data_IF_612875668569
#
_entry.id   IF_612875668569
#
_cell.length_a   1.000
_cell.length_b   1.000
_cell.length_c   1.000
_cell.angle_alpha   90.00
_cell.angle_beta   90.00
_cell.angle_gamma   90.00
#
_symmetry.space_group_name_H-M   'P 1'
#
loop_
_entity.id
_entity.type
_entity.pdbx_description
1 polymer ?
#
# COMPACT_ATOMS: atom_id res chain seq x y z
N UNK A 1 -14.78 -12.49 1.05
CA UNK A 1 -14.29 -13.09 -0.61
C UNK A 1 -13.44 -13.72 0.39
N UNK A 2 -12.85 -14.50 -0.14
CA UNK A 2 -11.39 -15.56 0.09
C UNK A 2 -10.74 -15.21 -0.65
N UNK A 3 -9.53 -14.51 -0.84
CA UNK A 3 -8.52 -14.04 -1.19
C UNK A 3 -7.58 -15.71 -2.15
N UNK A 4 -8.22 -16.21 -3.22
CA UNK A 4 -7.79 -17.17 -3.91
C UNK A 4 -6.30 -16.97 -4.30
N UNK A 5 -5.64 -15.72 -4.27
CA UNK A 5 -4.18 -15.84 -4.64
C UNK A 5 -2.94 -15.21 -3.45
N UNK A 6 -3.56 -15.76 -2.34
CA UNK A 6 -2.87 -15.16 -1.11
C UNK A 6 -1.78 -15.59 -0.86
N UNK A 7 -0.35 -15.21 -0.59
CA UNK A 7 0.65 -15.71 -0.43
C UNK A 7 1.06 -15.78 1.00
N UNK A 8 1.82 -16.69 1.45
CA UNK A 8 2.40 -17.09 2.73
C UNK A 8 3.74 -16.08 2.68
N UNK A 9 3.99 -14.81 3.35
CA UNK A 9 5.34 -14.00 3.60
C UNK A 9 5.92 -15.08 4.92
N UNK A 10 7.24 -13.94 5.46
CA UNK A 10 7.85 -13.96 6.23
C UNK A 10 6.76 -13.59 7.44
N UNK A 11 6.51 -14.11 8.38
CA UNK A 11 6.28 -13.41 9.72
C UNK A 11 6.54 -12.25 9.83
N UNK A 12 5.56 -10.99 10.03
CA UNK A 12 6.15 -10.03 10.42
C UNK A 12 4.93 -9.12 11.27
N UNK A 13 5.48 -8.76 12.26
CA UNK A 13 5.17 -7.62 13.12
C UNK A 13 4.62 -6.63 12.66
N UNK A 14 3.38 -6.16 13.14
CA UNK A 14 2.71 -4.38 12.58
C UNK A 14 3.27 -3.28 12.75
N UNK A 15 3.93 -3.76 14.20
CA UNK A 15 4.83 -1.95 14.84
C UNK A 15 6.40 -2.30 13.43
N UNK A 16 6.83 -3.81 12.83
CA UNK A 16 7.77 -3.15 12.44
C UNK A 16 7.42 -3.16 10.37
N UNK A 17 6.15 -3.40 10.08
CA UNK A 17 5.69 -2.48 9.08
C UNK A 17 5.13 -1.04 9.47
N UNK A 18 4.97 -0.43 9.80
CA UNK A 18 4.58 0.76 10.39
C UNK A 18 5.63 1.37 10.35
N UNK A 19 7.12 1.44 11.10
CA UNK A 19 8.15 1.30 10.91
C UNK A 19 9.04 2.00 9.49
N UNK A 20 8.64 0.69 8.79
CA UNK A 20 8.69 0.66 7.27
C UNK A 20 8.37 1.54 6.74
N UNK A 21 6.89 2.27 6.58
CA UNK A 21 6.37 3.03 6.01
C UNK A 21 6.55 4.74 6.73
N UNK A 22 6.35 4.41 7.66
CA UNK A 22 7.33 5.79 8.33
C UNK A 22 8.95 6.20 7.78
N UNK A 23 9.13 5.02 7.86
CA UNK A 23 11.15 5.92 7.22
C UNK A 23 10.96 5.77 5.56
N UNK A 24 10.03 5.06 4.89
CA UNK A 24 10.05 5.62 3.70
C UNK A 24 9.35 7.20 3.45
N UNK A 25 8.34 7.45 4.30
CA UNK A 25 8.01 9.44 4.50
C UNK A 25 9.18 9.60 4.58
N UNK A 26 9.98 9.94 5.65
CA UNK A 26 10.91 10.28 6.91
C UNK A 26 12.35 10.21 5.54
N UNK A 27 12.24 9.23 4.68
CA UNK A 27 13.52 9.56 3.73
C UNK A 27 13.28 10.53 1.79
N UNK A 28 11.65 10.85 2.36
CA UNK A 28 11.36 11.00 1.34
C UNK A 28 10.79 13.13 1.44
N UNK A 29 11.35 13.27 2.87
CA UNK A 29 11.17 14.13 3.60
C UNK A 29 9.76 14.49 3.60
N UNK A 30 8.45 13.46 3.77
CA UNK A 30 6.90 13.70 3.22
C UNK A 30 5.96 13.17 5.07
N UNK A 31 6.93 13.26 5.95
CA UNK A 31 6.36 12.85 7.32
C UNK A 31 5.02 13.89 7.60
N UNK A 32 4.83 15.54 7.18
CA UNK A 32 4.02 16.02 7.45
C UNK A 32 3.06 15.99 6.19
N UNK A 33 3.36 15.91 5.81
CA UNK A 33 2.42 16.17 4.40
C UNK A 33 1.09 14.68 4.68
N UNK A 34 -0.14 15.21 4.85
CA UNK A 34 -1.16 14.68 4.94
C UNK A 34 -1.60 13.97 3.45
N UNK A 35 -2.47 14.34 2.40
CA UNK A 35 -2.17 13.61 1.51
C UNK A 35 -0.99 13.59 0.37
N UNK A 36 -0.28 12.35 0.77
CA UNK A 36 0.71 12.06 -0.01
C UNK A 36 0.31 11.89 -1.67
N UNK A 37 1.62 12.80 -2.13
CA UNK A 37 1.33 12.48 -3.22
C UNK A 37 2.00 11.00 -4.25
N UNK A 38 1.26 10.12 -3.70
CA UNK A 38 1.55 8.72 -4.19
C UNK A 38 2.55 8.68 -5.64
N UNK A 39 1.66 9.30 -6.99
CA UNK A 39 1.89 8.61 -8.25
C UNK A 39 3.12 9.26 -8.50
N UNK A 40 3.23 10.58 -7.56
CA UNK A 40 4.30 11.43 -7.82
C UNK A 40 5.80 10.64 -7.23
N UNK A 41 5.98 10.04 -6.56
CA UNK A 41 6.37 9.12 -5.45
C UNK A 41 6.73 7.65 -6.31
N UNK A 42 6.00 7.32 -7.05
CA UNK A 42 6.48 6.08 -7.36
C UNK A 42 7.20 6.23 -8.89
N UNK A 43 6.27 7.44 -9.56
CA UNK A 43 6.53 7.83 -11.27
C UNK A 43 7.92 8.52 -11.05
N UNK A 44 8.26 9.36 -10.26
CA UNK A 44 8.93 10.46 -10.42
C UNK A 44 10.48 10.40 -9.63
N UNK A 45 9.71 9.69 -8.39
CA UNK A 45 10.93 9.67 -7.42
C UNK A 45 11.69 8.59 -7.44
N UNK A 46 10.96 7.29 -7.10
CA UNK A 46 11.15 6.07 -6.86
C UNK A 46 11.38 5.22 -8.52
N UNK A 47 10.96 5.55 -9.52
CA UNK A 47 11.35 5.24 -10.82
C UNK A 47 12.36 6.53 -11.25
N UNK A 48 12.09 7.47 -11.78
CA UNK A 48 12.62 8.31 -12.85
C UNK A 48 14.40 8.61 -12.29
N UNK A 49 14.62 8.81 -10.43
CA UNK A 49 15.49 9.46 -10.15
C UNK A 49 16.08 8.46 -9.13
N UNK A 50 15.38 7.26 -8.72
CA UNK A 50 16.22 6.66 -8.34
C UNK A 50 16.40 5.19 -9.20
N UNK A 51 15.97 5.06 -9.97
CA UNK A 51 16.10 3.87 -11.17
C UNK A 51 15.70 2.58 -10.15
N UNK A 52 14.62 2.45 -8.79
CA UNK A 52 14.60 1.11 -8.36
C UNK A 52 14.08 0.04 -9.01
N UNK A 53 13.00 0.53 -9.50
CA UNK A 53 12.34 -0.62 -10.66
C UNK A 53 12.33 0.20 -12.12
N UNK A 54 11.30 -0.59 -12.78
CA UNK A 54 10.66 0.01 -14.03
C UNK A 54 9.43 0.05 -13.55
N UNK A 55 8.88 0.79 -14.26
CA UNK A 55 7.00 1.56 -13.74
C UNK A 55 6.54 1.65 -14.85
N UNK A 56 5.31 0.48 -15.23
CA UNK A 56 4.85 0.35 -16.65
C UNK A 56 3.22 0.74 -16.37
N UNK A 57 3.08 1.19 -17.12
CA UNK A 57 1.59 1.48 -17.51
C UNK A 57 0.77 0.30 -18.56
N UNK A 58 0.31 -0.62 -18.64
CA UNK A 58 -0.42 -1.81 -19.21
C UNK A 58 -2.05 -1.86 -19.46
N UNK A 59 -2.25 -2.23 -20.47
CA UNK A 59 -4.33 -2.07 -20.55
C UNK A 59 -4.62 -3.20 -19.98
N UNK A 60 -6.26 -3.47 -20.39
CA UNK A 60 -6.76 -4.14 -19.18
C UNK A 60 -6.87 -5.73 -19.80
N UNK A 61 -6.09 -6.05 -21.23
CA UNK A 61 -6.03 -7.24 -21.82
C UNK A 61 -4.88 -8.03 -21.19
N UNK A 62 -4.06 -7.00 -20.77
CA UNK A 62 -2.58 -7.34 -20.45
C UNK A 62 -2.90 -7.87 -18.91
N UNK A 63 -3.58 -7.04 -18.15
CA UNK A 63 -3.49 -6.48 -16.87
C UNK A 63 -4.56 -7.78 -16.31
N UNK A 64 -5.82 -8.27 -16.92
CA UNK A 64 -6.48 -8.98 -16.77
C UNK A 64 -7.76 -7.75 -15.51
N UNK A 65 -8.17 -9.09 -14.54
CA UNK A 65 -8.46 -8.57 -13.12
C UNK A 65 -7.55 -7.77 -11.89
N UNK A 66 -6.43 -7.41 -12.61
CA UNK A 66 -5.17 -7.18 -11.37
C UNK A 66 -4.89 -5.58 -11.95
N UNK A 67 -5.47 -4.87 -10.81
CA UNK A 67 -5.29 -3.06 -11.19
C UNK A 67 -3.87 -3.13 -10.20
N UNK A 68 -2.80 -3.26 -10.27
CA UNK A 68 -1.40 -3.79 -9.90
C UNK A 68 -0.71 -4.62 -9.91
N UNK A 69 0.30 -4.83 -9.79
CA UNK A 69 1.25 -5.77 -10.18
C UNK A 69 2.82 -5.58 -9.70
N UNK A 70 3.35 -6.45 -8.80
CA UNK A 70 4.73 -5.99 -8.63
C UNK A 70 5.75 -7.02 -8.51
N UNK A 71 6.66 -7.17 -9.58
CA UNK A 71 7.45 -8.41 -9.87
C UNK A 71 8.17 -8.76 -8.55
N UNK A 72 8.17 -10.57 -8.57
CA UNK A 72 8.25 -10.81 -7.25
C UNK A 72 10.13 -10.61 -7.36
N UNK A 73 11.16 -10.39 -8.57
CA UNK A 73 12.34 -9.70 -7.99
C UNK A 73 12.45 -8.41 -7.90
N UNK A 74 11.48 -7.48 -7.80
CA UNK A 74 11.51 -6.04 -8.05
C UNK A 74 12.26 -5.22 -9.21
N UNK A 75 11.65 -6.05 -10.71
CA UNK A 75 12.19 -5.62 -11.94
C UNK A 75 11.18 -4.58 -12.14
N UNK A 76 10.11 -4.68 -11.99
CA UNK A 76 9.01 -3.90 -12.24
C UNK A 76 8.17 -3.35 -11.03
N UNK A 77 7.04 -2.41 -10.91
CA UNK A 77 5.97 -1.99 -10.59
C UNK A 77 4.80 -1.72 -11.78
N UNK A 78 3.67 -2.38 -12.10
CA UNK A 78 2.75 -2.12 -13.57
C UNK A 78 1.67 -1.78 -12.45
N UNK A 79 0.99 -1.21 -13.70
CA UNK A 79 -0.20 -0.58 -13.37
C UNK A 79 -1.18 -0.62 -14.20
N UNK A 80 -2.60 -1.02 -13.96
CA UNK A 80 -3.72 -0.98 -15.55
C UNK A 80 -3.58 0.47 -15.73
N UNK A 81 -4.14 0.50 -16.91
CA UNK A 81 -4.20 2.09 -17.15
C UNK A 81 -5.60 2.88 -16.65
N UNK A 82 -6.51 2.13 -16.51
CA UNK A 82 -7.89 3.09 -15.95
C UNK A 82 -7.37 3.00 -14.20
N UNK A 83 -6.47 2.34 -13.62
CA UNK A 83 -6.17 2.51 -12.18
C UNK A 83 -5.06 3.86 -11.97
N UNK A 84 -3.82 3.56 -13.36
CA UNK A 84 -3.43 4.79 -13.33
C UNK A 84 -3.82 6.07 -13.73
N UNK A 85 -4.69 6.38 -14.69
CA UNK A 85 -6.08 7.07 -14.66
C UNK A 85 -6.14 8.22 -13.74
N UNK A 86 -7.02 7.26 -12.97
CA UNK A 86 -7.86 7.25 -11.73
C UNK A 86 -7.14 7.53 -10.62
N UNK A 87 -5.75 7.28 -10.28
CA UNK A 87 -5.14 7.89 -9.63
C UNK A 87 -4.38 8.67 -9.69
N UNK A 88 -3.73 9.20 -10.95
CA UNK A 88 -3.78 10.67 -11.55
C UNK A 88 -4.77 12.07 -11.49
N UNK A 89 -5.60 11.44 -11.54
CA UNK A 89 -7.43 12.23 -10.68
C UNK A 89 -7.57 11.72 -9.98
N UNK A 90 -7.05 11.73 -9.18
CA UNK A 90 -6.80 11.75 -7.54
C UNK A 90 -7.96 10.65 -6.59
N UNK A 91 -7.84 9.47 -7.86
CA UNK A 91 -9.22 8.29 -7.44
C UNK A 91 -8.65 7.68 -5.79
N UNK A 92 -9.26 7.68 -5.01
CA UNK A 92 -8.83 7.42 -3.49
C UNK A 92 -8.49 5.73 -3.71
N UNK A 93 -8.96 5.13 -3.96
CA UNK A 93 -9.25 3.84 -4.41
C UNK A 93 -7.56 3.38 -4.96
N UNK A 94 -7.42 4.00 -6.08
CA UNK A 94 -6.38 3.76 -6.79
C UNK A 94 -4.94 4.27 -6.12
N UNK A 95 -5.30 5.55 -5.76
CA UNK A 95 -3.72 5.81 -4.62
C UNK A 95 -3.65 5.21 -3.66
N UNK A 96 -4.70 3.88 -2.95
CA UNK A 96 -4.25 3.03 -1.88
C UNK A 96 -3.78 1.56 -3.06
N UNK A 97 -4.26 1.69 -4.52
CA UNK A 97 -3.25 0.01 -5.02
C UNK A 97 -1.59 0.74 -6.16
N UNK A 98 -2.24 1.93 -5.29
CA UNK A 98 -0.24 2.33 -5.92
C UNK A 98 0.41 2.35 -4.16
N UNK A 99 -0.08 2.73 -3.43
CA UNK A 99 0.56 2.56 -2.32
C UNK A 99 0.56 0.73 -1.98
N UNK A 100 -0.11 0.07 -1.93
CA UNK A 100 -0.63 -1.16 -1.57
C UNK A 100 1.13 -1.75 -2.61
N UNK A 101 1.13 -1.89 -3.71
CA UNK A 101 2.12 -1.99 -4.96
C UNK A 101 3.47 -1.51 -4.46
N UNK A 102 3.62 -0.13 -3.54
CA UNK A 102 4.60 -0.46 -2.99
C UNK A 102 4.91 -1.29 -1.37
N UNK A 103 4.35 -1.46 -0.94
CA UNK A 103 4.24 -2.66 0.07
C UNK A 103 4.84 -3.81 -0.36
N UNK A 104 4.41 -4.44 -1.45
CA UNK A 104 5.06 -5.68 -2.00
C UNK A 104 6.56 -5.30 -2.26
N UNK A 105 6.54 -4.22 -3.25
CA UNK A 105 7.73 -3.98 -3.55
C UNK A 105 9.17 -3.91 -2.89
N UNK A 106 8.68 -2.77 -1.48
CA UNK A 106 9.60 -3.07 -0.16
C UNK A 106 9.89 -4.20 0.64
N UNK A 107 8.49 -5.42 0.95
CA UNK A 107 8.76 -6.20 2.00
C UNK A 107 8.43 -7.46 1.25
N UNK A 108 8.38 -7.49 -0.28
CA UNK A 108 8.01 -9.31 -0.77
C UNK A 108 9.00 -9.31 -1.78
N UNK A 109 10.01 -8.37 -2.52
CA UNK A 109 10.56 -8.61 -3.17
C UNK A 109 12.28 -9.48 -2.89
N UNK A 110 12.13 -10.40 -3.52
CA UNK A 110 13.63 -11.50 -3.66
C UNK A 110 13.17 -12.04 -1.94
N UNK A 111 11.99 -12.01 -1.74
CA UNK A 111 12.05 -12.65 -0.72
C UNK A 111 11.15 -14.20 -1.04
N UNK A 112 11.26 -15.58 -0.73
CA UNK A 112 10.39 -16.93 -0.58
C UNK A 112 8.82 -16.54 -0.37
N UNK A 113 8.31 -16.60 -1.40
CA UNK A 113 6.58 -16.70 -0.66
C UNK A 113 6.41 -18.36 -1.58
N UNK A 114 5.58 -18.35 -0.65
CA UNK A 114 4.60 -19.68 -1.22
C UNK A 114 3.33 -19.41 -0.69
N UNK A 115 2.69 -20.10 -1.99
CA UNK A 115 1.32 -19.75 -2.11
C UNK A 115 0.41 -20.16 -0.75
N UNK A 116 -0.41 -20.34 -0.40
CA UNK A 116 -1.37 -21.12 0.13
C UNK A 116 -2.39 -21.98 -0.51
N UNK A 117 -2.25 -23.10 0.48
CA UNK A 117 -3.49 -23.66 0.14
C UNK A 117 -4.97 -23.51 -0.70
N UNK A 118 -5.95 -23.73 -1.13
CA UNK A 118 -7.24 -22.30 -1.09
C UNK A 118 -8.18 -23.07 0.31
N UNK A 119 -7.95 -24.09 0.58
CA UNK A 119 -8.26 -24.48 2.04
C UNK A 119 -8.21 -23.96 3.84
N UNK A 120 -6.32 -23.29 3.42
CA UNK A 120 -5.57 -22.60 4.22
C UNK A 120 -5.84 -21.10 4.84
N UNK A 121 -6.12 -21.14 6.19
CA UNK A 121 -6.15 -19.58 6.69
C UNK A 121 -4.94 -19.14 7.08
N UNK A 122 -4.72 -18.50 6.39
CA UNK A 122 -3.04 -17.26 6.54
C UNK A 122 -3.59 -16.68 7.53
N UNK A 123 -2.65 -16.62 9.12
CA UNK A 123 -2.71 -15.31 9.61
C UNK A 123 -2.09 -14.13 9.25
N UNK A 124 -3.07 -13.25 9.39
CA UNK A 124 -2.74 -12.24 8.77
C UNK A 124 -0.97 -11.18 8.74
N UNK A 125 -0.05 -11.45 9.79
CA UNK A 125 1.10 -11.27 10.44
C UNK A 125 1.85 -12.22 9.08
N UNK A 126 1.43 -13.26 8.49
CA UNK A 126 1.92 -13.92 7.15
C UNK A 126 1.17 -13.64 5.93
N UNK A 127 0.52 -13.21 5.93
CA UNK A 127 -0.48 -13.29 4.57
C UNK A 127 0.26 -11.27 4.34
N UNK A 128 0.93 -11.83 2.71
CA UNK A 128 1.17 -11.06 2.10
C UNK A 128 0.75 -10.02 1.40
N UNK A 129 -0.64 -10.14 1.37
CA UNK A 129 -1.48 -8.97 0.92
C UNK A 129 -2.16 -8.04 2.38
N UNK A 130 -1.98 -9.06 3.31
CA UNK A 130 -2.65 -8.08 5.21
C UNK A 130 -1.16 -7.19 5.44
N UNK A 131 -0.06 -7.89 4.87
CA UNK A 131 1.07 -7.35 5.43
C UNK A 131 1.46 -5.91 4.28
N UNK A 132 0.61 -5.95 2.85
CA UNK A 132 1.16 -4.78 1.85
C UNK A 132 -0.14 -3.59 2.53
N UNK A 133 -1.31 -4.71 2.83
CA UNK A 133 -2.61 -3.74 3.02
C UNK A 133 -2.46 -2.56 4.48
N UNK A 134 -1.67 -3.29 5.20
CA UNK A 134 -0.72 -2.40 6.70
C UNK A 134 0.21 -1.58 6.05
N UNK A 135 0.90 -2.23 5.22
CA UNK A 135 1.71 -0.80 4.86
C UNK A 135 1.50 0.70 4.22
N UNK A 136 0.43 0.11 3.00
CA UNK A 136 0.23 0.84 2.39
C UNK A 136 -1.31 1.97 3.38
N UNK A 137 -1.83 1.37 4.20
CA UNK A 137 -2.58 2.21 5.49
C UNK A 137 -2.03 3.13 6.41
N UNK A 138 -0.64 2.44 6.85
CA UNK A 138 0.69 3.43 6.76
C UNK A 138 1.24 4.70 6.60
N UNK A 139 1.29 4.22 5.48
CA UNK A 139 1.73 5.03 4.26
C UNK A 139 1.40 6.11 3.95
N UNK A 140 -0.28 6.02 3.77
CA UNK A 140 -0.95 6.77 3.27
C UNK A 140 -1.71 7.50 4.73
N UNK A 141 -2.01 7.43 5.85
CA UNK A 141 -2.35 7.87 7.11
C UNK A 141 -1.43 7.41 8.22
N UNK A 142 -0.62 7.73 7.90
CA UNK A 142 0.33 8.46 9.53
C UNK A 142 -0.23 8.09 10.41
N UNK A 143 -0.01 7.33 11.39
CA UNK A 143 -0.47 8.01 12.87
C UNK A 143 -0.12 9.17 13.81
N UNK A 144 0.67 9.79 13.65
CA UNK A 144 1.11 10.79 13.71
C UNK A 144 0.45 11.92 13.40
N UNK A 145 -0.19 11.56 12.22
CA UNK A 145 -1.21 13.12 11.66
C UNK A 145 -2.47 12.86 12.10
N UNK A 146 -2.50 11.50 12.77
CA UNK A 146 -4.38 11.16 13.30
C UNK A 146 -4.22 11.66 14.80
N UNK A 147 -5.33 12.53 15.25
CA UNK A 147 -5.79 12.84 16.43
C UNK A 147 -6.95 12.30 16.77
N UNK A 148 -7.59 12.30 17.97
CA UNK A 148 -8.75 11.64 18.22
C UNK A 148 -9.82 12.69 18.00
N UNK A 149 -9.73 13.32 17.09
CA UNK A 149 -11.05 14.51 16.95
C UNK A 149 -10.81 14.43 15.59
N UNK A 150 -10.12 13.67 14.57
CA UNK A 150 -10.49 13.12 13.42
C UNK A 150 -11.74 12.11 12.71
N UNK A 151 -12.28 12.47 12.24
CA UNK A 151 -14.12 12.28 11.93
C UNK A 151 -13.30 10.84 10.87
N UNK A 152 -14.18 10.27 10.21
CA UNK A 152 -13.30 9.31 8.89
C UNK A 152 -13.90 10.16 7.77
N UNK A 153 -14.66 11.21 7.96
CA UNK A 153 -15.16 12.00 6.37
C UNK A 153 -13.59 13.12 6.65
N UNK A 154 -12.80 13.35 7.57
CA UNK A 154 -12.15 14.32 7.88
C UNK A 154 -11.03 13.65 6.98
N UNK A 155 -10.51 12.27 7.57
CA UNK A 155 -9.45 11.67 7.11
C UNK A 155 -9.07 11.23 5.97
N UNK A 156 -10.75 10.89 4.86
CA UNK A 156 -10.83 11.14 3.15
C UNK A 156 -10.55 11.65 2.88
N UNK A 157 -10.61 13.15 3.77
CA UNK A 157 -10.65 14.44 2.75
C UNK A 157 -9.16 15.07 2.81
N UNK A 158 -8.51 14.85 3.69
CA UNK A 158 -7.28 15.00 4.41
C UNK A 158 -5.74 14.19 4.04
N UNK A 159 -6.32 12.82 3.86
CA UNK A 159 -5.06 12.08 3.09
C UNK A 159 -5.41 11.52 1.75
N UNK A 160 -6.92 11.54 1.28
CA UNK A 160 -7.32 11.78 -0.12
C UNK A 160 -7.47 10.08 -0.31
N UNK A 161 -7.93 8.98 0.70
CA UNK A 161 -8.48 8.06 1.23
C UNK A 161 -9.68 7.71 0.98
N UNK A 162 -9.80 6.23 0.43
CA UNK A 162 -11.14 5.31 0.42
C UNK A 162 -12.13 5.74 2.02
N UNK A 163 -13.46 5.96 2.39
CA UNK A 163 -13.90 5.48 3.68
C UNK A 163 -13.50 3.90 4.08
N UNK A 164 -13.44 3.15 3.32
CA UNK A 164 -13.17 1.90 4.34
C UNK A 164 -11.41 1.69 4.49
N UNK A 165 -10.46 2.30 3.85
CA UNK A 165 -9.43 2.53 4.16
C UNK A 165 -8.93 3.40 5.70
N UNK A 166 -9.87 4.77 5.69
CA UNK A 166 -10.12 5.28 6.77
C UNK A 166 -10.59 4.09 8.33
N UNK A 167 -11.67 3.60 7.72
CA UNK A 167 -12.31 2.95 9.43
C UNK A 167 -11.10 2.28 9.40
N UNK A 168 -10.78 1.17 8.68
CA UNK A 168 -9.63 0.49 9.23
C UNK A 168 -8.46 1.10 9.83
N UNK A 169 -7.82 1.96 9.28
CA UNK A 169 -6.98 2.47 9.63
C UNK A 169 -7.28 3.13 11.40
N UNK A 170 -8.82 3.91 11.42
CA UNK A 170 -9.14 4.85 12.98
C UNK A 170 -9.06 3.29 13.58
N UNK A 171 -9.84 2.48 13.05
CA UNK A 171 -9.93 0.65 14.37
C UNK A 171 -8.86 0.55 14.60
N UNK A 172 -7.95 0.71 13.91
CA UNK A 172 -6.39 0.05 14.13
C UNK A 172 -5.37 0.70 15.15
N UNK A 173 -5.81 1.85 14.93
CA UNK A 173 -5.29 2.66 15.70
C UNK A 173 -5.81 3.19 17.30
N UNK A 174 -7.00 2.82 16.96
CA UNK A 174 -7.82 2.68 18.61
C UNK A 174 -7.38 1.12 19.00
N UNK A 175 -7.16 0.03 18.70
CA UNK A 175 -6.65 -0.84 19.09
C UNK A 175 -5.38 -1.34 19.73
N UNK A 176 -4.27 -0.07 19.08
CA UNK A 176 -3.27 -0.26 19.33
C UNK A 176 -3.06 1.35 20.61
N UNK A 177 -4.17 1.74 21.03
CA UNK A 177 -4.40 2.59 22.32
C UNK A 177 -3.48 4.03 21.42
N UNK A 178 -3.23 4.39 20.47
CA UNK A 178 -2.76 5.27 19.75
C UNK A 178 -4.18 6.41 19.59
N UNK A 179 -5.13 6.16 19.54
CA UNK A 179 -6.14 7.52 19.42
C UNK A 179 -7.23 6.86 21.02
#
# INVERSE_FOLDING_TARGET
>A
MSNIDDYKAPPTSWPKVDTLANRLRANLKMEQVPKLPIVNIVEKILYEQLELFEFQVRDRREMGTAEGLTCPNGDFIRFREDVYNSACAGGMRARFTFAHELGHFFMHTNVPLARAAATERIPAYRSAESQANRFAGTLLIPAALVTPDHTVERIMEEFGVSKLAAEFRIADLKKEGRL
#
